data_IF_976652200804
#
_entry.id   IF_976652200804
#
_cell.length_a   1.000
_cell.length_b   1.000
_cell.length_c   1.000
_cell.angle_alpha   90.00
_cell.angle_beta   90.00
_cell.angle_gamma   90.00
#
_symmetry.space_group_name_H-M   'P 1'
#
loop_
_entity.id
_entity.type
_entity.pdbx_description
1 polymer ?
#
# COMPACT_ATOMS: atom_id res chain seq x y z
N UNK A 1 -9.25 2.05 3.80
CA UNK A 1 -8.80 3.19 4.81
C UNK A 1 -8.34 4.09 4.45
N UNK A 2 -8.69 5.51 4.72
CA UNK A 2 -7.71 6.86 3.73
C UNK A 2 -6.50 7.19 4.64
N UNK A 3 -5.54 7.58 4.03
CA UNK A 3 -3.98 7.71 4.39
C UNK A 3 -4.11 9.29 5.29
N UNK A 4 -3.47 9.25 6.50
CA UNK A 4 -3.08 10.08 7.05
C UNK A 4 -1.96 10.46 7.07
N UNK A 5 -1.89 12.03 7.13
CA UNK A 5 -0.10 12.91 7.09
C UNK A 5 0.75 12.50 5.71
N UNK A 6 1.58 12.08 6.18
CA UNK A 6 2.89 12.00 4.86
C UNK A 6 3.77 10.71 5.07
N UNK A 7 3.91 10.27 4.21
CA UNK A 7 4.27 8.89 4.10
C UNK A 7 5.87 8.96 4.38
N UNK A 8 6.68 8.18 4.84
CA UNK A 8 7.68 8.22 5.54
C UNK A 8 8.50 7.20 4.49
N UNK A 9 9.58 7.19 4.95
CA UNK A 9 11.09 5.92 4.07
C UNK A 9 10.16 4.99 4.25
N UNK A 10 10.24 4.06 5.79
CA UNK A 10 9.93 2.89 6.08
C UNK A 10 8.12 2.42 6.74
N UNK A 11 7.52 3.73 6.52
CA UNK A 11 5.89 3.68 7.47
C UNK A 11 5.02 4.74 6.88
N UNK A 12 4.01 4.41 7.09
CA UNK A 12 2.33 4.60 6.41
C UNK A 12 1.50 5.09 7.44
N UNK A 13 1.15 6.23 7.26
CA UNK A 13 0.06 6.05 8.78
C UNK A 13 -1.51 6.19 8.23
N UNK A 14 -2.21 5.33 8.80
CA UNK A 14 -3.87 5.13 7.82
C UNK A 14 -4.45 5.23 9.22
N UNK A 15 -6.34 6.17 8.37
CA UNK A 15 -7.16 6.02 9.60
C UNK A 15 -7.79 4.85 9.72
N UNK A 16 -7.84 4.25 11.08
CA UNK A 16 -8.40 3.08 11.28
C UNK A 16 -9.74 3.23 11.63
N UNK A 17 -10.56 4.66 12.25
CA UNK A 17 -11.57 4.70 12.95
C UNK A 17 -12.62 4.11 12.17
N UNK A 18 -12.79 3.58 10.90
CA UNK A 18 -13.86 2.75 10.51
C UNK A 18 -13.54 1.09 10.46
N UNK A 19 -12.31 0.83 10.93
CA UNK A 19 -11.92 -0.66 11.36
C UNK A 19 -11.59 -1.06 12.63
N UNK A 20 -12.59 -0.77 13.42
CA UNK A 20 -12.28 -0.92 15.00
C UNK A 20 -11.97 -2.71 15.85
N UNK A 21 -11.61 -3.83 14.97
CA UNK A 21 -11.52 -4.75 14.95
C UNK A 21 -10.16 -5.29 14.32
N UNK A 22 -9.54 -4.21 13.74
CA UNK A 22 -7.92 -4.49 13.45
C UNK A 22 -6.49 -3.94 14.02
N UNK A 23 -6.04 -4.91 14.49
CA UNK A 23 -4.93 -5.28 15.35
C UNK A 23 -3.05 -5.71 14.57
N UNK A 24 -2.47 -4.78 15.63
CA UNK A 24 -1.20 -5.50 15.17
C UNK A 24 -0.77 -6.56 15.15
N UNK A 25 -0.04 -6.64 13.48
CA UNK A 25 0.37 -7.35 12.81
C UNK A 25 -0.82 -8.23 11.79
N UNK A 26 -1.93 -7.68 11.78
CA UNK A 26 -3.17 -7.82 10.43
C UNK A 26 -2.12 -7.17 9.24
N UNK A 27 -2.56 -8.11 8.04
CA UNK A 27 -1.82 -7.99 6.87
C UNK A 27 -2.47 -6.47 6.30
N UNK A 28 -1.72 -5.97 5.94
CA UNK A 28 -2.35 -4.43 4.87
C UNK A 28 -1.93 -4.60 3.22
N UNK A 29 -3.33 -4.63 2.45
CA UNK A 29 -2.94 -4.36 1.28
C UNK A 29 -2.53 -3.20 0.10
N UNK A 30 -1.38 -2.68 0.03
CA UNK A 30 -1.15 -1.48 -1.10
C UNK A 30 -1.51 -1.55 -1.80
N UNK A 31 -2.04 -2.12 -2.82
CA UNK A 31 -1.93 -2.39 -4.36
C UNK A 31 -2.35 -4.15 -4.13
N UNK A 32 -3.03 -4.95 -5.37
CA UNK A 32 -3.42 -5.98 -5.31
C UNK A 32 -4.63 -6.77 -6.13
N UNK A 33 -5.69 -7.61 -5.63
CA UNK A 33 -6.65 -8.55 -6.61
C UNK A 33 -7.83 -7.15 -5.95
N UNK A 34 -7.84 -7.36 -4.71
CA UNK A 34 -9.34 -5.74 -4.36
C UNK A 34 -8.67 -4.63 -4.23
N UNK A 35 -7.59 -4.38 -4.92
CA UNK A 35 -7.44 -2.94 -5.08
C UNK A 35 -6.32 -2.32 -6.11
N UNK A 36 -6.59 -2.44 -7.27
CA UNK A 36 -5.96 -2.36 -8.54
C UNK A 36 -4.98 -1.02 -8.28
N UNK A 37 -3.72 -1.45 -8.71
CA UNK A 37 -2.07 -0.55 -8.86
C UNK A 37 -2.66 0.85 -9.87
N UNK A 38 -3.41 0.59 -10.51
CA UNK A 38 -3.89 1.64 -11.75
C UNK A 38 -4.94 2.87 -10.69
N UNK A 39 -5.60 2.32 -9.79
CA UNK A 39 -6.44 3.30 -8.89
C UNK A 39 -5.70 4.02 -7.94
N UNK A 40 -4.29 3.04 -6.96
CA UNK A 40 -3.22 4.10 -6.56
C UNK A 40 -2.43 4.74 -6.95
N UNK A 41 -1.87 3.98 -8.61
CA UNK A 41 -1.45 5.65 -9.24
C UNK A 41 -1.80 7.01 -9.62
N UNK A 42 -3.29 6.63 -9.62
CA UNK A 42 -3.92 7.99 -9.97
C UNK A 42 -4.19 8.57 -8.44
N UNK A 43 -4.35 8.12 -7.24
CA UNK A 43 -4.53 8.68 -5.98
C UNK A 43 -2.77 9.45 -5.66
N UNK A 44 -2.05 8.78 -6.05
CA UNK A 44 -0.47 9.24 -6.22
C UNK A 44 0.35 10.12 -6.87
N UNK A 45 -0.89 10.57 -7.97
CA UNK A 45 -0.62 11.44 -9.40
C UNK A 45 0.67 10.99 -9.89
N UNK A 46 0.63 9.62 -10.13
CA UNK A 46 1.66 9.20 -11.11
C UNK A 46 0.69 7.82 -11.86
N UNK A 47 1.71 6.76 -12.62
CA UNK A 47 1.47 6.05 -13.49
C UNK A 47 1.45 4.71 -12.64
N UNK A 48 0.97 3.67 -13.16
CA UNK A 48 1.44 2.57 -12.53
C UNK A 48 3.18 1.61 -12.90
N UNK A 49 3.70 1.99 -14.04
CA UNK A 49 4.88 1.73 -14.04
C UNK A 49 5.56 2.13 -13.06
N UNK A 50 5.61 3.07 -12.82
CA UNK A 50 5.96 4.13 -11.49
C UNK A 50 5.93 3.50 -10.12
N UNK A 51 5.35 2.94 -9.80
CA UNK A 51 4.57 2.14 -8.67
C UNK A 51 5.60 0.64 -8.95
N UNK A 52 5.33 -0.11 -9.88
CA UNK A 52 5.81 -1.55 -10.02
C UNK A 52 7.16 -1.47 -10.43
N UNK A 53 8.02 -0.38 -10.74
CA UNK A 53 9.37 -0.44 -11.02
C UNK A 53 9.75 0.29 -9.88
N UNK A 54 9.43 0.87 -9.29
CA UNK A 54 9.65 1.81 -8.30
C UNK A 54 9.84 0.84 -6.59
N UNK A 55 9.56 -0.55 -6.69
CA UNK A 55 9.80 -1.74 -5.61
C UNK A 55 11.17 -1.58 -5.78
N UNK A 56 12.04 -1.20 -4.28
CA UNK A 56 13.37 -1.44 -4.05
C UNK A 56 12.89 -3.16 -3.17
N UNK A 57 14.89 -3.29 -3.52
CA UNK A 57 15.18 -4.39 -3.02
C UNK A 57 14.60 -4.76 -1.31
N UNK A 58 14.56 -4.01 -0.95
CA UNK A 58 13.74 -4.07 0.97
C UNK A 58 12.69 -4.77 0.70
N UNK A 59 12.39 -5.03 -0.27
CA UNK A 59 10.94 -5.76 -0.42
C UNK A 59 11.29 -7.19 -0.63
N UNK A 60 10.91 -7.93 -0.20
CA UNK A 60 10.93 -9.59 -0.21
C UNK A 60 9.96 -9.76 -1.64
N UNK A 61 10.14 -10.73 -2.48
CA UNK A 61 9.26 -11.20 -3.57
C UNK A 61 9.06 -12.66 -3.00
N UNK A 62 7.76 -12.93 -3.05
CA UNK A 62 7.19 -14.51 -3.05
C UNK A 62 6.42 -14.82 -3.86
N UNK A 63 6.82 -15.85 -4.60
CA UNK A 63 6.22 -16.30 -5.80
C UNK A 63 4.85 -17.06 -4.52
N UNK A 64 3.84 -17.30 -5.31
CA UNK A 64 3.00 -18.23 -5.39
C UNK A 64 2.59 -19.09 -5.96
N UNK A 65 2.42 -20.34 -5.94
CA UNK A 65 2.77 -21.51 -6.42
C UNK A 65 0.68 -22.00 -6.52
#
# INVERSE_FOLDING_TARGET
VPLIGRVSMDMITVDLNSQPAAQPGDPAILWGEDLPVEEIARHADTIPYTLLCGITQRVQIVEQS
#
